data_IF_797402473286
#
_entry.id   IF_797402473286
#
_cell.length_a   1.000
_cell.length_b   1.000
_cell.length_c   1.000
_cell.angle_alpha   90.00
_cell.angle_beta   90.00
_cell.angle_gamma   90.00
#
_symmetry.space_group_name_H-M   'P 1'
#
loop_
_entity.id
_entity.type
_entity.pdbx_description
1 polymer ?
#
# COMPACT_ATOMS: atom_id res chain seq x y z
N UNK A 1 27.27 -17.53 43.27
CA UNK A 1 28.05 -18.06 42.93
C UNK A 1 28.65 -18.60 41.68
N UNK A 2 27.96 -19.16 40.86
CA UNK A 2 28.28 -19.91 39.52
C UNK A 2 28.65 -18.59 38.30
N UNK A 3 27.72 -17.98 38.31
CA UNK A 3 28.30 -16.53 38.08
C UNK A 3 29.32 -15.30 37.84
N UNK A 4 30.04 -15.85 39.15
CA UNK A 4 31.11 -15.34 39.46
C UNK A 4 32.69 -16.11 39.20
N UNK A 5 32.63 -17.64 39.29
CA UNK A 5 33.08 -18.45 38.89
C UNK A 5 33.24 -18.58 36.73
N UNK A 6 32.20 -18.37 36.36
CA UNK A 6 32.12 -18.15 35.08
C UNK A 6 32.46 -16.70 34.05
N UNK A 7 31.83 -15.60 34.98
CA UNK A 7 32.47 -14.52 34.41
C UNK A 7 33.06 -13.22 35.08
N UNK A 8 33.48 -13.72 36.22
CA UNK A 8 34.47 -13.47 37.37
C UNK A 8 33.86 -12.30 38.06
N UNK A 9 32.43 -11.97 38.19
CA UNK A 9 31.97 -10.64 38.17
C UNK A 9 30.65 -11.37 39.04
N UNK A 10 30.34 -10.51 40.35
CA UNK A 10 29.12 -10.79 41.20
C UNK A 10 28.09 -10.21 40.57
N UNK A 11 28.18 -9.23 39.68
CA UNK A 11 26.82 -8.47 39.27
C UNK A 11 27.82 -8.05 37.66
N UNK A 12 26.49 -8.58 36.93
CA UNK A 12 26.77 -8.33 35.68
C UNK A 12 25.35 -7.19 34.77
N UNK A 13 25.72 -6.09 33.99
CA UNK A 13 24.49 -5.51 33.46
C UNK A 13 24.00 -6.36 32.57
N UNK A 14 22.50 -6.85 31.66
CA UNK A 14 22.57 -7.53 31.00
C UNK A 14 22.90 -7.59 29.37
N UNK A 15 22.88 -6.07 29.03
CA UNK A 15 24.00 -5.29 27.85
C UNK A 15 24.91 -6.10 27.65
N UNK A 16 25.46 -6.25 29.19
CA UNK A 16 27.68 -6.61 28.87
C UNK A 16 27.19 -8.19 28.79
N UNK A 17 26.19 -9.20 28.67
CA UNK A 17 25.74 -10.37 28.83
C UNK A 17 26.83 -10.61 27.47
N UNK A 18 26.40 -10.67 26.11
CA UNK A 18 26.25 -10.93 24.51
C UNK A 18 28.37 -10.82 24.64
N UNK A 19 28.71 -9.91 25.13
CA UNK A 19 30.57 -9.40 25.01
C UNK A 19 31.23 -10.15 26.36
N UNK A 20 30.39 -11.09 27.38
CA UNK A 20 30.89 -11.76 28.01
C UNK A 20 30.62 -12.97 27.93
N UNK A 21 29.81 -13.47 26.97
CA UNK A 21 29.60 -14.82 26.85
C UNK A 21 30.55 -15.35 25.24
N UNK A 22 30.76 -14.29 24.28
CA UNK A 22 31.61 -14.75 23.21
C UNK A 22 32.48 -15.08 23.45
N UNK A 23 33.67 -14.64 24.45
CA UNK A 23 34.75 -15.65 24.36
C UNK A 23 34.95 -17.02 25.46
N UNK A 24 33.70 -17.24 25.65
CA UNK A 24 33.27 -18.43 26.13
C UNK A 24 32.98 -19.33 25.48
N UNK A 25 32.30 -18.99 24.14
CA UNK A 25 31.70 -19.74 23.23
C UNK A 25 32.96 -20.31 21.81
N UNK A 26 33.33 -21.59 22.73
CA UNK A 26 34.70 -21.77 22.04
C UNK A 26 33.88 -22.91 20.51
N UNK A 27 34.36 -22.94 19.73
CA UNK A 27 34.47 -24.02 18.81
C UNK A 27 34.28 -25.40 19.34
N UNK A 28 33.50 -26.16 18.85
CA UNK A 28 33.42 -28.07 18.63
C UNK A 28 35.55 -27.92 19.52
N UNK A 29 35.77 -29.03 20.16
CA UNK A 29 37.08 -29.58 20.28
C UNK A 29 37.28 -30.33 19.14
N UNK A 30 38.58 -30.59 18.34
CA UNK A 30 39.25 -31.11 17.42
C UNK A 30 38.75 -32.95 17.97
N UNK A 31 38.43 -33.20 16.95
CA UNK A 31 38.61 -34.97 17.26
C UNK A 31 40.28 -35.34 16.82
N UNK A 32 40.90 -35.54 18.14
CA UNK A 32 42.17 -35.88 18.25
C UNK A 32 42.41 -37.83 17.93
N UNK A 33 43.44 -38.16 17.19
CA UNK A 33 43.00 -39.49 16.70
C UNK A 33 45.30 -39.83 16.89
N UNK A 34 45.85 -40.37 18.75
CA UNK A 34 47.15 -40.44 18.54
C UNK A 34 47.38 -41.36 17.91
N UNK A 35 48.06 -41.77 17.17
CA UNK A 35 48.75 -42.79 16.25
C UNK A 35 50.53 -43.10 16.42
N UNK A 36 50.79 -44.08 16.78
CA UNK A 36 52.38 -44.37 17.10
C UNK A 36 52.83 -45.32 16.09
N UNK A 37 53.54 -44.99 14.99
CA UNK A 37 54.03 -45.70 13.97
C UNK A 37 54.95 -46.83 14.05
N UNK A 38 55.27 -47.65 14.43
CA UNK A 38 55.45 -49.24 14.46
C UNK A 38 56.54 -49.32 13.42
N UNK A 39 58.14 -49.58 13.81
CA UNK A 39 58.81 -49.43 12.63
C UNK A 39 59.41 -50.79 12.57
N UNK A 40 58.82 -52.05 13.49
CA UNK A 40 59.23 -53.11 13.47
C UNK A 40 59.10 -54.24 12.22
N UNK A 41 57.90 -53.81 11.26
CA UNK A 41 57.43 -54.66 10.11
C UNK A 41 57.33 -53.71 9.19
N UNK A 42 57.34 -54.16 7.83
CA UNK A 42 57.32 -53.65 6.78
C UNK A 42 56.04 -52.89 6.08
N UNK A 43 55.26 -53.68 6.70
CA UNK A 43 53.67 -53.20 6.42
C UNK A 43 52.72 -53.39 8.28
N UNK A 44 52.20 -52.19 8.53
CA UNK A 44 50.78 -52.42 9.70
C UNK A 44 49.78 -51.84 9.07
N UNK A 45 48.66 -52.74 9.25
CA UNK A 45 47.43 -51.79 9.24
C UNK A 45 47.07 -51.57 10.62
N UNK A 46 47.06 -50.47 11.28
CA UNK A 46 45.95 -50.72 12.73
C UNK A 46 44.89 -51.12 12.68
N UNK A 47 44.89 -52.04 13.82
CA UNK A 47 43.62 -52.48 14.02
C UNK A 47 42.37 -51.74 14.54
N UNK A 48 42.74 -50.83 14.84
CA UNK A 48 41.35 -49.37 15.47
C UNK A 48 40.91 -48.56 14.35
N UNK A 49 39.37 -48.66 13.75
CA UNK A 49 38.62 -48.24 13.29
C UNK A 49 37.77 -47.23 13.92
N UNK A 50 37.58 -46.11 13.70
CA UNK A 50 37.24 -45.01 14.22
C UNK A 50 35.98 -44.21 13.43
N UNK A 51 34.72 -44.29 14.31
CA UNK A 51 33.65 -44.03 13.57
C UNK A 51 33.08 -42.57 13.89
N UNK A 52 33.48 -41.81 13.10
CA UNK A 52 32.72 -39.83 13.54
C UNK A 52 31.30 -39.59 12.79
N UNK A 53 30.42 -39.67 13.49
CA UNK A 53 29.38 -39.02 13.77
C UNK A 53 29.30 -37.62 12.73
N UNK A 54 29.23 -37.49 11.58
CA UNK A 54 29.43 -35.81 10.92
C UNK A 54 27.93 -35.19 10.64
N UNK A 55 27.43 -34.47 11.42
CA UNK A 55 25.96 -33.71 10.65
C UNK A 55 25.94 -32.83 9.59
N UNK A 56 24.79 -33.35 8.71
CA UNK A 56 25.20 -33.26 6.88
C UNK A 56 23.80 -32.09 7.52
N UNK A 57 24.55 -30.60 6.36
CA UNK A 57 23.50 -29.70 7.05
C UNK A 57 21.92 -30.15 5.39
N UNK A 58 20.72 -30.12 6.19
CA UNK A 58 19.76 -30.46 5.88
C UNK A 58 19.48 -29.67 4.48
N UNK A 59 20.44 -30.14 3.02
CA UNK A 59 19.86 -29.58 2.11
C UNK A 59 18.64 -29.50 1.47
N UNK A 60 17.56 -30.37 1.71
CA UNK A 60 16.44 -30.61 1.49
C UNK A 60 15.23 -29.46 2.07
N UNK A 61 15.28 -29.39 3.09
CA UNK A 61 14.99 -28.61 4.09
C UNK A 61 15.24 -26.98 3.57
N UNK A 62 16.35 -26.72 3.59
CA UNK A 62 17.10 -24.93 2.91
C UNK A 62 16.43 -25.38 1.74
N UNK A 63 16.11 -25.99 0.91
CA UNK A 63 15.36 -26.53 -0.55
C UNK A 63 14.08 -25.89 -0.50
N UNK A 64 13.49 -26.76 0.71
CA UNK A 64 12.05 -26.43 0.68
C UNK A 64 11.60 -24.95 1.55
N UNK A 65 12.44 -24.57 2.24
CA UNK A 65 12.03 -23.13 2.83
C UNK A 65 12.33 -22.09 1.95
N UNK A 66 13.41 -22.29 0.72
CA UNK A 66 13.72 -21.43 -0.21
C UNK A 66 12.85 -21.96 -1.10
N UNK A 67 12.09 -22.86 -1.60
CA UNK A 67 10.71 -22.95 -2.32
C UNK A 67 9.75 -22.63 -1.71
N UNK A 68 9.35 -22.13 -0.38
CA UNK A 68 8.07 -21.23 -0.30
C UNK A 68 8.40 -19.76 0.30
N UNK A 69 9.65 -19.67 -0.13
CA UNK A 69 10.06 -18.50 0.23
C UNK A 69 9.84 -17.36 -0.98
N UNK A 70 10.03 -18.54 -2.45
CA UNK A 70 9.51 -18.06 -3.88
C UNK A 70 8.14 -18.61 -4.59
N UNK A 71 7.17 -18.85 -3.57
CA UNK A 71 5.89 -19.25 -3.95
C UNK A 71 4.50 -18.22 -4.13
N UNK A 72 5.22 -17.61 -5.62
CA UNK A 72 4.46 -16.39 -5.60
C UNK A 72 3.26 -16.81 -6.45
N UNK A 73 2.83 -17.93 -6.93
CA UNK A 73 2.10 -18.28 -8.12
C UNK A 73 0.80 -17.77 -7.24
N UNK A 74 0.50 -18.09 -5.88
CA UNK A 74 -0.73 -18.27 -5.00
C UNK A 74 -0.71 -16.40 -5.35
N UNK A 75 0.01 -15.51 -5.26
CA UNK A 75 -0.11 -14.25 -4.69
C UNK A 75 -0.67 -13.39 -6.21
N UNK A 76 0.13 -14.24 -7.47
CA UNK A 76 -1.18 -13.70 -8.82
C UNK A 76 -2.50 -14.41 -9.20
N UNK A 77 -2.33 -15.20 -8.47
CA UNK A 77 -3.99 -15.50 -8.41
C UNK A 77 -4.97 -14.75 -7.75
N UNK A 78 -4.46 -14.43 -6.10
CA UNK A 78 -5.14 -14.01 -5.80
C UNK A 78 -4.91 -12.20 -5.64
N UNK A 79 -3.84 -11.44 -6.87
CA UNK A 79 -4.13 -10.22 -7.36
C UNK A 79 -5.22 -10.36 -8.57
N UNK A 80 -5.19 -11.19 -9.24
CA UNK A 80 -6.20 -11.72 -10.04
C UNK A 80 -7.88 -11.75 -9.80
N UNK A 81 -8.31 -12.30 -8.98
CA UNK A 81 -9.19 -12.39 -8.24
C UNK A 81 -9.87 -10.72 -7.30
N UNK A 82 -8.64 -10.32 -6.61
CA UNK A 82 -8.99 -9.24 -6.10
C UNK A 82 -9.25 -8.07 -7.31
N UNK A 83 -8.71 -8.12 -9.12
CA UNK A 83 -8.99 -7.46 -9.83
C UNK A 83 -10.47 -7.30 -10.14
N UNK A 84 -10.98 -9.07 -10.24
CA UNK A 84 -12.35 -9.43 -10.57
C UNK A 84 -13.34 -8.96 -9.24
N UNK A 85 -12.97 -8.82 -8.05
CA UNK A 85 -14.05 -8.32 -7.14
C UNK A 85 -14.49 -7.19 -7.35
N UNK A 86 -12.89 -6.47 -7.42
CA UNK A 86 -13.19 -4.58 -7.98
C UNK A 86 -14.16 -4.29 -9.00
N UNK A 87 -14.07 -5.31 -10.33
CA UNK A 87 -14.82 -5.51 -11.53
C UNK A 87 -16.30 -5.54 -10.86
N UNK A 88 -16.38 -7.01 -10.31
CA UNK A 88 -18.01 -7.03 -10.21
C UNK A 88 -18.58 -5.76 -8.84
N UNK A 89 -18.08 -5.23 -8.17
CA UNK A 89 -17.98 -4.26 -7.33
C UNK A 89 -18.96 -2.74 -8.23
N UNK A 90 -17.57 -2.63 -9.20
CA UNK A 90 -18.35 -1.58 -10.14
C UNK A 90 -19.12 -1.91 -11.32
N UNK A 91 -19.83 -2.87 -11.55
CA UNK A 91 -20.75 -3.43 -12.25
C UNK A 91 -22.51 -3.51 -11.05
N UNK A 92 -21.64 -3.81 -9.92
CA UNK A 92 -23.04 -3.74 -8.96
C UNK A 92 -23.70 -2.49 -8.98
N UNK A 93 -22.78 -1.63 -8.34
CA UNK A 93 -22.90 -0.09 -8.39
C UNK A 93 -23.25 0.79 -9.52
N UNK A 94 -23.07 -0.13 -11.00
CA UNK A 94 -23.64 0.85 -12.18
C UNK A 94 -25.08 0.51 -12.36
N UNK A 95 -25.08 -1.03 -12.04
CA UNK A 95 -26.81 -1.18 -11.78
C UNK A 95 -27.54 -0.69 -11.02
N UNK A 96 -27.05 -0.48 -9.95
CA UNK A 96 -27.66 0.33 -8.65
C UNK A 96 -27.93 1.50 -9.09
N UNK A 97 -26.92 2.32 -9.73
CA UNK A 97 -27.19 4.11 -10.07
C UNK A 97 -28.42 3.86 -11.13
N UNK A 98 -28.42 2.80 -12.28
CA UNK A 98 -29.09 2.72 -13.07
C UNK A 98 -30.62 2.43 -12.73
N UNK A 99 -31.02 1.47 -11.52
CA UNK A 99 -31.80 0.95 -11.24
C UNK A 99 -32.61 2.39 -10.10
N UNK A 100 -31.68 2.89 -9.96
CA UNK A 100 -32.58 3.91 -8.76
C UNK A 100 -32.82 5.34 -9.54
N UNK A 101 -32.26 5.37 -10.41
CA UNK A 101 -32.76 6.38 -11.70
C UNK A 101 -33.73 5.93 -12.23
N UNK A 102 -33.74 4.73 -12.55
CA UNK A 102 -35.11 4.22 -13.91
C UNK A 102 -36.13 4.04 -12.43
N UNK A 103 -36.21 3.98 -11.11
CA UNK A 103 -37.36 4.16 -9.91
C UNK A 103 -37.87 5.34 -9.94
N UNK A 104 -37.21 6.70 -9.24
CA UNK A 104 -36.75 7.88 -9.34
C UNK A 104 -37.82 8.26 -10.59
N UNK A 105 -37.56 8.06 -11.78
CA UNK A 105 -38.45 8.28 -12.70
C UNK A 105 -39.61 7.75 -12.84
N UNK A 106 -39.98 6.97 -12.47
CA UNK A 106 -41.07 5.66 -12.84
C UNK A 106 -42.05 6.67 -11.33
N UNK A 107 -41.66 6.62 -10.22
CA UNK A 107 -41.86 6.90 -9.37
C UNK A 107 -43.00 8.61 -9.27
N UNK A 108 -42.21 9.89 -9.90
CA UNK A 108 -42.59 11.07 -10.05
C UNK A 108 -42.07 11.61 -11.59
N UNK A 109 -42.21 10.80 -13.13
CA UNK A 109 -41.66 11.55 -14.41
C UNK A 109 -41.86 12.88 -14.87
N UNK A 110 -42.74 13.73 -14.52
CA UNK A 110 -42.63 14.91 -14.60
C UNK A 110 -41.90 16.00 -13.59
N UNK A 111 -41.73 16.14 -12.53
CA UNK A 111 -40.66 16.35 -11.40
C UNK A 111 -39.34 15.52 -11.68
N UNK A 112 -39.02 14.68 -11.66
CA UNK A 112 -37.79 13.87 -12.36
C UNK A 112 -36.92 14.54 -13.41
N UNK A 113 -37.97 14.80 -14.35
CA UNK A 113 -37.40 14.88 -15.80
C UNK A 113 -37.13 16.49 -15.52
N UNK A 114 -37.71 17.56 -14.68
CA UNK A 114 -37.59 18.88 -14.64
C UNK A 114 -36.29 18.80 -13.92
N UNK A 115 -35.81 18.17 -12.45
CA UNK A 115 -34.75 18.28 -11.66
C UNK A 115 -33.48 18.03 -12.46
N UNK A 116 -33.64 16.83 -13.55
CA UNK A 116 -32.72 16.11 -14.55
C UNK A 116 -32.08 17.04 -15.55
N UNK A 117 -33.08 17.94 -16.12
CA UNK A 117 -32.89 18.42 -17.08
C UNK A 117 -31.74 19.69 -16.07
N UNK A 118 -32.26 20.07 -14.86
CA UNK A 118 -31.51 21.68 -14.11
C UNK A 118 -30.30 20.99 -13.97
N UNK A 119 -30.10 19.29 -13.12
CA UNK A 119 -28.70 18.97 -13.51
C UNK A 119 -27.55 19.13 -14.17
N UNK A 120 -28.48 18.52 -15.81
CA UNK A 120 -27.55 18.64 -16.47
C UNK A 120 -26.77 19.99 -16.90
N UNK A 121 -27.85 21.04 -17.02
CA UNK A 121 -27.92 22.12 -17.21
C UNK A 121 -26.46 22.88 -16.33
N UNK A 122 -26.45 22.68 -15.03
CA UNK A 122 -25.50 22.68 -13.91
C UNK A 122 -24.15 22.38 -14.37
N UNK A 123 -24.71 20.96 -14.78
CA UNK A 123 -23.21 19.89 -14.88
C UNK A 123 -22.56 20.31 -15.79
N UNK A 124 -23.32 21.19 -17.22
CA UNK A 124 -22.85 21.60 -18.44
C UNK A 124 -22.40 22.69 -18.23
N UNK A 125 -22.68 24.19 -17.54
CA UNK A 125 -21.80 25.35 -16.84
C UNK A 125 -20.79 24.89 -16.14
N UNK A 126 -20.49 23.76 -15.26
CA UNK A 126 -19.30 23.50 -14.73
C UNK A 126 -18.16 22.93 -15.41
N UNK A 127 -18.59 22.17 -16.87
CA UNK A 127 -17.89 21.81 -18.12
C UNK A 127 -17.23 22.87 -18.83
N UNK A 128 -18.33 23.66 -19.31
CA UNK A 128 -18.12 24.93 -20.07
C UNK A 128 -17.04 25.81 -19.30
N UNK A 129 -16.88 25.96 -17.70
CA UNK A 129 -16.57 26.88 -17.30
C UNK A 129 -16.88 28.10 -16.87
N UNK A 130 -18.10 28.32 -17.99
CA UNK A 130 -18.91 29.59 -17.98
C UNK A 130 -20.20 29.91 -17.39
N UNK A 131 -20.00 30.56 -16.26
CA UNK A 131 -21.51 31.23 -15.47
C UNK A 131 -21.88 31.65 -16.12
N UNK A 132 -22.65 31.21 -17.24
CA UNK A 132 -23.49 32.14 -17.80
C UNK A 132 -24.79 32.00 -16.84
N UNK A 133 -25.06 33.17 -15.95
CA UNK A 133 -26.40 33.64 -15.81
C UNK A 133 -27.63 33.05 -17.46
N UNK A 134 -28.03 31.80 -17.12
CA UNK A 134 -29.22 31.36 -17.73
C UNK A 134 -29.81 32.87 -18.95
N UNK A 135 -29.15 32.64 -20.39
CA UNK A 135 -29.45 33.78 -20.94
C UNK A 135 -30.90 34.03 -21.41
N UNK A 136 -32.11 33.21 -20.80
CA UNK A 136 -33.37 33.39 -20.70
C UNK A 136 -34.09 33.94 -19.65
N UNK A 137 -33.04 33.98 -18.30
CA UNK A 137 -33.52 35.20 -17.49
C UNK A 137 -33.22 37.00 -17.69
N UNK A 138 -32.14 36.77 -18.06
CA UNK A 138 -31.49 38.03 -18.71
C UNK A 138 -32.51 39.04 -19.83
N UNK A 139 -33.07 38.20 -20.47
CA UNK A 139 -34.53 38.27 -21.77
C UNK A 139 -35.92 38.91 -20.60
N UNK A 140 -36.05 38.08 -19.03
CA UNK A 140 -37.28 38.94 -18.64
C UNK A 140 -36.44 40.42 -17.89
N UNK A 141 -37.49 41.15 -17.61
CA UNK A 141 -37.41 42.42 -17.16
C UNK A 141 -36.84 42.19 -15.55
N UNK A 142 -37.84 41.68 -14.84
CA UNK A 142 -37.38 41.14 -13.61
C UNK A 142 -36.18 40.48 -13.50
N UNK A 143 -35.27 40.40 -14.00
CA UNK A 143 -34.14 39.95 -13.90
C UNK A 143 -33.50 41.65 -13.72
N UNK A 144 -33.56 42.56 -14.37
CA UNK A 144 -32.66 43.91 -13.69
C UNK A 144 -33.40 44.78 -12.44
N UNK A 145 -34.44 43.77 -12.21
CA UNK A 145 -35.16 44.65 -11.15
C UNK A 145 -34.09 44.10 -9.80
N UNK A 146 -33.19 43.23 -9.49
CA UNK A 146 -32.55 42.96 -8.41
C UNK A 146 -31.50 43.79 -8.31
N UNK A 147 -31.56 43.47 -6.83
CA UNK A 147 -31.05 44.33 -5.48
C UNK A 147 -29.89 44.96 -6.65
N UNK A 148 -28.52 44.20 -6.79
CA UNK A 148 -27.58 43.89 -7.55
C UNK A 148 -27.18 45.11 -8.69
N UNK A 149 -28.47 45.47 -9.49
CA UNK A 149 -28.53 46.06 -10.62
C UNK A 149 -27.67 47.83 -10.02
N UNK A 150 -28.30 47.89 -9.18
CA UNK A 150 -27.98 49.38 -8.71
C UNK A 150 -26.03 49.74 -8.64
N UNK A 151 -25.86 48.55 -7.97
CA UNK A 151 -24.22 48.18 -7.85
C UNK A 151 -23.57 48.25 -8.92
N UNK A 152 -24.12 47.08 -9.84
CA UNK A 152 -23.52 46.82 -10.80
C UNK A 152 -23.40 48.28 -12.06
N UNK A 153 -24.69 49.22 -12.60
CA UNK A 153 -24.52 50.45 -12.51
C UNK A 153 -23.82 51.31 -12.38
N UNK A 154 -23.37 51.72 -11.39
CA UNK A 154 -22.24 52.68 -10.18
C UNK A 154 -21.15 51.82 -11.03
N UNK A 155 -20.73 50.71 -11.07
CA UNK A 155 -19.65 50.58 -11.00
C UNK A 155 -19.18 49.96 -12.84
N UNK A 156 -20.54 50.05 -13.48
CA UNK A 156 -19.72 50.62 -15.12
C UNK A 156 -19.99 51.64 -15.55
N UNK A 157 -20.69 52.42 -14.84
CA UNK A 157 -20.68 54.22 -14.88
C UNK A 157 -19.12 54.40 -14.73
N UNK A 158 -18.55 54.71 -13.18
CA UNK A 158 -17.27 54.49 -12.63
C UNK A 158 -16.26 53.97 -13.72
N UNK A 159 -16.15 52.60 -14.33
CA UNK A 159 -15.45 52.12 -15.11
C UNK A 159 -15.05 52.69 -16.29
N UNK A 160 -16.12 52.62 -17.04
CA UNK A 160 -16.50 53.79 -18.33
C UNK A 160 -15.82 55.59 -18.13
N UNK A 161 -15.99 56.20 -16.95
CA UNK A 161 -15.29 57.50 -16.72
C UNK A 161 -14.06 57.68 -16.88
N UNK A 162 -13.34 56.31 -15.92
CA UNK A 162 -11.81 55.88 -15.66
C UNK A 162 -11.40 55.92 -16.86
N UNK A 163 -12.36 55.25 -18.32
CA UNK A 163 -11.29 55.12 -19.68
C UNK A 163 -11.17 56.75 -20.16
N UNK A 164 -9.92 57.21 -20.04
CA UNK A 164 -10.04 58.33 -21.12
C UNK A 164 -9.99 58.13 -22.83
N UNK A 165 -11.15 58.62 -23.07
CA UNK A 165 -11.28 58.67 -24.19
C UNK A 165 -11.71 57.62 -25.05
N UNK A 166 -12.99 58.30 -25.60
CA UNK A 166 -13.34 57.60 -27.18
C UNK A 166 -14.88 58.61 -26.99
N UNK A 167 -14.14 59.42 -27.30
CA UNK A 167 -15.25 60.24 -28.84
C UNK A 167 -14.50 59.90 -29.95
#
# INVERSE_FOLDING_TARGET
>A
MMMIIVFGMPVIMFPQIPELLAPLLLPMDPVIIDYMIRVDKHYHQSPYAFDVEVELPDEAGRQRLRALLTNTAAQKDITALDEKITQYIQAINNAKTKRDFLREFAASPAEFIHRWIASQNRDLEVILGESHVNLEERRRADFFQKPWVQEAITHYLNARLSIPGAE
#
